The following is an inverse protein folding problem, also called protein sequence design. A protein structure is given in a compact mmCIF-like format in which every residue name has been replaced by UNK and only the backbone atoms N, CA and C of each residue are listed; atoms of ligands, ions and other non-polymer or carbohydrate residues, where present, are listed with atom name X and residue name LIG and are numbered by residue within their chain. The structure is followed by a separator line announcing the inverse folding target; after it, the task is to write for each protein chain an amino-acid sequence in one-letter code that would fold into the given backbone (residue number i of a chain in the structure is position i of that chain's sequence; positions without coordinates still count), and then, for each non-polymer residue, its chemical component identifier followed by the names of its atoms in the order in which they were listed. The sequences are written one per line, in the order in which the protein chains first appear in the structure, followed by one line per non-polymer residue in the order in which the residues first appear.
data_IF_813757530786
#
_entry.id   IF_813757530786
#
_cell.length_a   1.000
_cell.length_b   1.000
_cell.length_c   1.000
_cell.angle_alpha   90.00
_cell.angle_beta   90.00
_cell.angle_gamma   90.00
#
_symmetry.space_group_name_H-M   'P 1'
#
loop_
_entity.id
_entity.type
_entity.pdbx_description
1 polymer ?
#
# COMPACT_ATOMS: atom_id res chain seq x y z
N UNK A 1 -24.29 -28.50 11.97
CA UNK A 1 -22.97 -27.89 10.97
C UNK A 1 -23.72 -26.33 11.04
N UNK A 2 -23.10 -25.36 11.68
CA UNK A 2 -23.29 -24.19 12.21
C UNK A 2 -22.62 -23.31 11.21
N UNK A 3 -22.22 -22.17 10.17
CA UNK A 3 -21.72 -21.68 9.64
C UNK A 3 -21.59 -20.40 10.67
N UNK A 4 -20.38 -20.37 10.76
CA UNK A 4 -20.13 -19.23 11.89
C UNK A 4 -19.76 -17.80 10.78
N UNK A 5 -20.72 -17.04 10.64
CA UNK A 5 -20.37 -16.28 9.73
C UNK A 5 -19.87 -14.61 10.72
N UNK A 6 -18.26 -14.78 9.96
CA UNK A 6 -17.48 -13.75 10.47
C UNK A 6 -18.07 -12.04 11.20
N UNK A 7 -18.95 -11.59 11.89
CA UNK A 7 -19.10 -10.61 12.07
C UNK A 7 -17.59 -9.43 11.87
N UNK A 8 -18.05 -8.43 11.24
CA UNK A 8 -17.03 -7.64 10.31
C UNK A 8 -17.20 -6.48 11.37
N UNK A 9 -16.38 -5.83 12.26
CA UNK A 9 -17.21 -4.46 13.05
C UNK A 9 -17.23 -3.47 12.49
N UNK A 10 -18.38 -2.95 12.88
CA UNK A 10 -19.03 -1.00 11.59
C UNK A 10 -17.21 -0.52 11.78
N UNK A 11 -17.35 0.26 10.83
CA UNK A 11 -16.49 1.43 10.52
C UNK A 11 -17.00 2.45 11.43
N UNK A 12 -15.88 2.97 12.37
CA UNK A 12 -15.98 3.81 12.74
C UNK A 12 -16.10 5.09 12.48
N UNK A 13 -17.30 6.12 12.67
CA UNK A 13 -17.47 7.18 11.85
C UNK A 13 -16.87 8.32 12.16
N UNK A 14 -16.57 9.01 11.08
CA UNK A 14 -15.63 10.42 11.14
C UNK A 14 -16.59 11.64 10.53
N UNK A 15 -16.86 12.59 11.34
CA UNK A 15 -18.03 13.51 10.98
C UNK A 15 -17.73 14.62 9.48
N UNK A 16 -18.88 14.39 9.27
CA UNK A 16 -19.19 15.35 8.44
C UNK A 16 -18.63 16.81 8.02
N UNK A 17 -18.04 16.55 6.90
CA UNK A 17 -17.34 18.04 6.10
C UNK A 17 -17.41 18.58 4.59
N UNK A 18 -18.27 18.62 3.86
CA UNK A 18 -18.61 19.01 2.68
C UNK A 18 -16.83 19.31 1.22
N UNK A 19 -16.39 18.33 1.30
CA UNK A 19 -15.78 17.94 0.54
C UNK A 19 -16.10 16.64 -0.27
N UNK A 20 -16.76 16.67 -1.49
CA UNK A 20 -17.44 15.01 -2.22
C UNK A 20 -15.87 14.33 -2.08
N UNK A 21 -15.92 12.99 -1.33
CA UNK A 21 -14.92 12.66 -0.17
C UNK A 21 -14.26 12.05 -1.74
N UNK A 22 -13.11 12.30 -2.65
CA UNK A 22 -12.59 11.59 -3.63
C UNK A 22 -12.25 10.29 -3.20
N UNK A 23 -12.90 9.55 -3.27
CA UNK A 23 -12.67 7.71 -3.10
C UNK A 23 -11.47 7.46 -2.50
N UNK A 24 -11.55 8.04 -1.27
CA UNK A 24 -9.70 8.10 -0.30
C UNK A 24 -10.10 6.23 0.32
N UNK A 25 -9.63 5.99 0.02
CA UNK A 25 -9.04 4.31 0.61
C UNK A 25 -9.03 4.22 1.65
N UNK A 26 -9.77 3.68 3.02
CA UNK A 26 -9.02 3.50 4.61
C UNK A 26 -8.50 2.62 4.22
N UNK A 27 -7.72 2.15 5.61
CA UNK A 27 -6.91 0.75 5.99
C UNK A 27 -7.82 -0.01 5.83
N UNK A 28 -6.84 -1.28 5.37
CA UNK A 28 -7.42 -2.35 4.29
C UNK A 28 -8.43 -2.37 3.31
N UNK A 29 -8.43 -1.13 2.50
CA UNK A 29 -9.59 -1.32 1.50
C UNK A 29 -9.08 -1.29 0.57
N UNK A 30 -9.02 -1.50 -0.77
CA UNK A 30 -8.38 -1.35 -2.06
C UNK A 30 -8.16 -0.03 -2.59
N UNK A 31 -6.85 0.14 -3.44
CA UNK A 31 -6.21 1.21 -3.80
C UNK A 31 -5.46 0.99 -5.32
N UNK A 32 -5.31 2.26 -5.94
CA UNK A 32 -4.35 1.82 -7.56
C UNK A 32 -5.65 1.52 -8.31
N UNK A 33 -5.29 0.15 -9.32
CA UNK A 33 -6.35 -0.19 -10.15
C UNK A 33 -6.60 1.04 -11.11
N UNK A 34 -7.73 -0.06 -12.12
CA UNK A 34 -8.34 1.68 -13.59
C UNK A 34 -8.56 2.80 -13.01
N UNK A 35 -9.32 2.68 -11.83
CA UNK A 35 -9.86 3.49 -10.79
C UNK A 35 -8.97 4.67 -10.09
N UNK A 36 -7.35 4.27 -10.08
CA UNK A 36 -6.78 5.32 -9.43
C UNK A 36 -6.55 5.66 -7.97
N UNK A 37 -7.37 4.57 -7.34
CA UNK A 37 -7.91 4.94 -6.12
C UNK A 37 -6.57 5.02 -4.93
N UNK A 38 -7.00 6.57 -4.69
CA UNK A 38 -5.86 6.75 -3.00
C UNK A 38 -6.25 5.80 -1.81
N UNK A 39 -4.87 6.09 -1.29
CA UNK A 39 -5.36 5.57 0.56
C UNK A 39 -5.39 7.26 0.97
N UNK A 40 -5.74 7.01 2.58
CA UNK A 40 -5.92 7.93 3.22
C UNK A 40 -4.37 8.44 3.89
N UNK A 41 -4.49 9.76 4.54
CA UNK A 41 -2.80 10.14 4.71
C UNK A 41 -2.34 9.57 5.82
N UNK A 42 -1.42 9.33 5.62
CA UNK A 42 -0.24 8.37 6.34
C UNK A 42 -0.28 6.68 6.18
N UNK A 43 -0.90 6.14 5.28
CA UNK A 43 -1.13 4.71 4.34
C UNK A 43 -0.65 5.38 3.00
N UNK A 44 0.05 3.77 2.70
CA UNK A 44 0.31 3.55 1.52
C UNK A 44 -0.04 2.73 0.71
N UNK A 45 -0.25 2.56 -0.64
CA UNK A 45 -0.86 1.53 -1.64
C UNK A 45 0.06 0.56 -1.58
N UNK A 46 0.30 -0.34 -0.64
CA UNK A 46 1.07 -1.78 -0.70
C UNK A 46 0.13 -2.98 -1.97
N UNK A 47 0.57 -2.88 -2.85
CA UNK A 47 1.05 -3.64 -4.51
C UNK A 47 1.56 -5.16 -3.62
N UNK A 48 1.30 -6.14 -4.32
CA UNK A 48 1.91 -7.27 -4.35
C UNK A 48 3.51 -7.41 -5.13
N UNK A 49 4.70 -7.68 -4.49
CA UNK A 49 5.45 -7.55 -4.96
C UNK A 49 5.94 -7.93 -6.62
N UNK A 50 6.65 -6.92 -7.22
CA UNK A 50 6.88 -7.34 -8.76
C UNK A 50 5.39 -6.92 -9.52
N UNK A 51 4.11 -6.26 -8.59
CA UNK A 51 2.93 -6.41 -9.68
C UNK A 51 3.27 -5.04 -10.46
N UNK A 52 4.00 -3.74 -10.04
CA UNK A 52 3.77 -2.52 -10.70
C UNK A 52 5.05 -2.62 -11.72
N UNK A 53 5.76 -3.89 -12.10
CA UNK A 53 6.51 -4.37 -13.36
C UNK A 53 5.61 -4.58 -14.35
N UNK A 54 5.82 -3.58 -15.61
CA UNK A 54 4.99 -3.94 -16.58
C UNK A 54 3.24 -4.19 -16.72
N UNK A 55 2.89 -3.50 -15.69
CA UNK A 55 1.37 -2.90 -15.26
C UNK A 55 1.10 -2.12 -14.57
N UNK A 56 0.06 -1.30 -15.56
CA UNK A 56 -0.38 -0.22 -15.34
C UNK A 56 -1.45 0.11 -14.34
N UNK A 57 -2.63 -1.04 -14.19
CA UNK A 57 -3.88 -0.90 -13.16
C UNK A 57 -3.98 -1.85 -12.12
N UNK A 58 -2.24 -2.03 -11.79
CA UNK A 58 -2.35 -3.05 -10.41
C UNK A 58 -3.44 -1.94 -9.23
N UNK A 59 -3.93 -3.23 -8.69
CA UNK A 59 -4.54 -2.72 -7.46
C UNK A 59 -3.88 -3.11 -6.17
N UNK A 60 -3.77 -2.88 -5.07
CA UNK A 60 -2.99 -3.25 -3.94
C UNK A 60 -4.21 -2.80 -2.54
N UNK A 61 -3.53 -2.65 -1.47
CA UNK A 61 -4.45 -2.40 -0.24
C UNK A 61 -3.66 -1.35 0.28
N UNK A 62 -4.31 -0.55 0.67
CA UNK A 62 -3.89 0.49 1.82
C UNK A 62 -3.65 0.39 2.99
N UNK A 63 -1.83 0.32 3.53
CA UNK A 63 -1.89 -0.28 4.41
C UNK A 63 -1.28 1.06 5.53
N UNK A 64 -0.69 0.77 6.94
CA UNK A 64 0.51 2.22 7.52
C UNK A 64 1.40 2.17 7.10
N UNK A 65 1.74 3.57 6.92
CA UNK A 65 3.50 3.55 6.80
C UNK A 65 4.20 3.27 7.80
N UNK A 66 4.97 2.46 8.32
CA UNK A 66 6.06 2.36 9.19
C UNK A 66 6.97 2.66 9.00
N UNK A 67 7.81 3.62 10.10
CA UNK A 67 8.74 4.38 9.65
C UNK A 67 9.90 3.84 10.52
N UNK A 68 9.45 2.48 11.32
CA UNK A 68 10.33 1.93 12.26
C UNK A 68 11.13 0.79 11.77
N UNK A 69 12.14 0.59 10.84
CA UNK A 69 12.72 -0.53 10.43
C UNK A 69 14.25 -1.00 11.03
N UNK A 70 14.12 -2.28 10.42
CA UNK A 70 15.73 -3.06 10.68
C UNK A 70 16.78 -2.74 10.50
N UNK A 71 18.04 -2.02 10.67
CA UNK A 71 18.90 -2.12 10.31
C UNK A 71 19.45 -3.68 9.08
N UNK A 72 18.58 -4.85 8.39
CA UNK A 72 19.53 -5.56 7.92
C UNK A 72 19.38 -5.09 5.88
N UNK A 73 20.83 -5.54 5.83
CA UNK A 73 20.68 -5.36 4.04
C UNK A 73 20.13 -6.02 3.56
N UNK A 74 19.09 -6.30 2.92
CA UNK A 74 18.68 -7.01 2.07
C UNK A 74 17.74 -6.12 0.94
N UNK A 75 18.97 -5.18 0.05
CA UNK A 75 18.46 -4.05 -1.26
C UNK A 75 17.35 -4.73 -1.81
N UNK A 76 16.06 -3.66 -2.50
CA UNK A 76 15.14 -3.85 -3.29
C UNK A 76 14.77 -2.67 -4.38
N UNK A 77 14.03 -2.93 -5.01
CA UNK A 77 13.86 -2.03 -6.00
C UNK A 77 12.42 -1.37 -6.06
N UNK A 78 11.99 0.02 -5.33
CA UNK A 78 10.83 0.57 -5.39
C UNK A 78 10.08 0.87 -6.90
N UNK A 79 8.99 0.36 -7.05
CA UNK A 79 7.72 1.02 -7.93
C UNK A 79 7.91 2.20 -8.51
N UNK A 80 9.12 3.33 -7.83
CA UNK A 80 9.49 4.77 -8.10
C UNK A 80 10.81 4.72 -8.53
N UNK A 81 11.36 3.51 -9.07
CA UNK A 81 12.92 3.14 -9.08
C UNK A 81 14.11 3.76 -8.68
N UNK A 82 13.55 4.03 -7.01
CA UNK A 82 14.80 3.96 -6.46
C UNK A 82 14.89 2.55 -5.78
N UNK A 83 16.18 2.20 -5.20
CA UNK A 83 16.64 0.99 -4.52
C UNK A 83 16.60 1.99 -3.07
N UNK A 84 15.64 0.84 -2.53
CA UNK A 84 16.21 0.82 -1.04
C UNK A 84 16.84 -0.11 -0.24
N UNK A 85 17.89 -0.01 1.26
CA UNK A 85 18.28 -0.78 2.12
C UNK A 85 17.60 -2.35 2.29
N UNK A 86 16.02 -2.31 2.36
CA UNK A 86 15.89 -3.02 2.47
C UNK A 86 13.68 -2.86 2.42
N UNK A 87 13.43 -3.97 2.29
CA UNK A 87 11.64 -3.52 1.98
C UNK A 87 10.82 -2.71 2.71
N UNK A 88 11.57 -3.18 4.20
CA UNK A 88 10.61 -1.95 4.96
C UNK A 88 11.08 -0.42 4.79
N UNK A 89 12.26 -0.25 4.30
CA UNK A 89 12.55 1.05 3.73
C UNK A 89 11.84 1.78 2.74
N UNK A 90 11.72 0.85 1.90
CA UNK A 90 10.68 1.04 0.89
C UNK A 90 9.29 1.26 1.34
N UNK A 91 9.18 1.00 2.16
CA UNK A 91 7.37 1.26 2.88
C UNK A 91 7.10 2.17 3.64
N UNK A 92 8.12 2.24 4.82
CA UNK A 92 8.46 3.54 5.16
C UNK A 92 8.31 4.75 4.33
N UNK A 93 9.08 4.76 2.88
CA UNK A 93 8.74 6.01 1.93
C UNK A 93 7.56 5.77 1.07
N UNK A 94 6.79 4.86 1.66
CA UNK A 94 5.18 4.86 0.83
C UNK A 94 5.81 4.32 -0.49
N UNK A 95 6.51 3.32 -0.79
CA UNK A 95 6.10 2.53 -2.09
C UNK A 95 6.56 1.18 -2.40
N UNK A 96 6.19 0.63 -2.89
CA UNK A 96 5.72 -1.19 -2.87
C UNK A 96 7.09 -1.29 -3.81
N UNK A 97 7.30 -2.32 -3.88
CA UNK A 97 8.46 -3.28 -4.30
C UNK A 97 7.87 -3.79 -6.02
N UNK A 98 9.35 -3.49 -6.33
CA UNK A 98 9.28 -4.21 -7.98
C UNK A 98 9.82 -5.06 -8.05
N UNK A 99 10.98 -5.17 -7.58
CA UNK A 99 11.92 -6.13 -7.35
C UNK A 99 13.20 -6.79 -6.47
N UNK A 100 13.25 -7.55 -6.06
CA UNK A 100 14.31 -7.87 -5.24
C UNK A 100 15.80 -7.57 -6.25
N UNK A 101 16.44 -6.76 -5.10
CA UNK A 101 18.12 -6.31 -5.21
C UNK A 101 17.89 -5.18 -5.75
N UNK A 102 18.66 -4.78 -5.84
CA UNK A 102 18.61 -3.37 -6.35
C UNK A 102 18.43 -2.49 -7.62
N UNK A 103 17.46 -1.59 -7.94
CA UNK A 103 17.29 -1.69 -9.46
C UNK A 103 18.77 -1.58 -10.71
N UNK A 104 18.27 -1.99 -11.57
CA UNK A 104 19.05 -2.46 -12.83
C UNK A 104 19.54 -1.27 -13.80
N UNK A 105 18.12 -0.72 -14.16
CA UNK A 105 18.81 0.63 -15.30
C UNK A 105 18.28 -0.22 -16.24
#
# INVERSE_FOLDING_TARGET
MFVAACSAPPPAEAPAEIVPPQAISAVGEMCGGIAGLQCEEGLFCKLEDGACVNTADVAGTCTEIKPVCTREYAPVCGCNAKTYPNKCEAHADGTSVATQGACTG
#
